data_IF_260130063624
#
_entry.id   IF_260130063624
#
_cell.length_a   1.000
_cell.length_b   1.000
_cell.length_c   1.000
_cell.angle_alpha   90.00
_cell.angle_beta   90.00
_cell.angle_gamma   90.00
#
_symmetry.space_group_name_H-M   'P 1'
#
loop_
_entity.id
_entity.type
_entity.pdbx_description
1 polymer ?
#
# COMPACT_ATOMS: atom_id res chain seq x y z
N UNK A 1 21.89 -42.26 92.56
CA UNK A 1 20.89 -42.83 91.66
C UNK A 1 21.01 -42.04 90.39
N UNK A 2 21.59 -42.78 89.36
CA UNK A 2 21.38 -42.43 87.61
C UNK A 2 20.14 -41.97 87.77
N UNK A 3 19.46 -41.70 86.94
CA UNK A 3 18.24 -41.17 85.87
C UNK A 3 19.09 -40.67 84.37
N UNK A 4 19.11 -41.29 83.59
CA UNK A 4 19.53 -41.01 82.33
C UNK A 4 17.67 -40.36 81.33
N UNK A 5 17.77 -39.21 81.07
CA UNK A 5 17.18 -38.82 80.10
C UNK A 5 18.22 -38.75 78.79
N UNK A 6 17.27 -39.50 77.44
CA UNK A 6 18.30 -39.61 76.35
C UNK A 6 17.15 -38.33 75.64
N UNK A 7 18.43 -37.43 74.78
CA UNK A 7 18.11 -36.55 73.85
C UNK A 7 17.53 -37.46 72.60
N UNK A 8 16.24 -37.51 71.60
CA UNK A 8 15.88 -38.04 70.72
C UNK A 8 16.67 -36.82 69.76
N UNK A 9 16.83 -37.06 68.26
CA UNK A 9 16.99 -36.45 67.17
C UNK A 9 15.68 -35.92 66.59
N UNK A 10 15.74 -34.48 66.47
CA UNK A 10 15.45 -34.10 65.19
C UNK A 10 14.89 -34.53 63.91
N UNK A 11 13.82 -35.09 63.02
CA UNK A 11 14.35 -35.64 62.25
C UNK A 11 14.32 -34.78 61.28
N UNK A 12 15.20 -34.73 60.34
CA UNK A 12 14.93 -33.65 58.98
C UNK A 12 13.48 -34.17 57.86
N UNK A 13 13.31 -32.88 57.52
CA UNK A 13 12.35 -32.64 56.61
C UNK A 13 12.51 -33.99 55.65
N UNK A 14 12.06 -35.22 55.12
CA UNK A 14 11.85 -36.10 53.76
C UNK A 14 12.00 -35.62 52.18
N UNK A 15 13.04 -35.26 51.41
CA UNK A 15 12.52 -35.15 50.61
C UNK A 15 11.61 -36.48 49.68
N UNK A 16 10.19 -36.10 49.42
CA UNK A 16 9.67 -36.77 48.82
C UNK A 16 9.80 -37.65 47.62
N UNK A 17 10.49 -39.54 47.82
CA UNK A 17 10.86 -39.82 46.82
C UNK A 17 9.80 -40.93 46.42
N UNK A 18 9.07 -40.05 45.56
CA UNK A 18 8.46 -40.87 44.33
C UNK A 18 7.70 -39.54 43.13
N UNK A 19 8.26 -39.85 42.47
CA UNK A 19 6.99 -39.94 41.06
C UNK A 19 5.90 -40.24 41.01
N UNK A 20 5.03 -40.63 41.89
CA UNK A 20 3.55 -40.65 42.09
C UNK A 20 3.08 -40.36 40.83
N UNK A 21 2.29 -40.42 39.83
CA UNK A 21 1.68 -39.73 38.73
C UNK A 21 1.12 -38.20 38.98
N UNK A 22 1.75 -37.61 39.41
CA UNK A 22 1.01 -35.75 39.50
C UNK A 22 -0.07 -35.50 38.35
N UNK A 23 -0.90 -35.89 38.72
CA UNK A 23 -2.58 -35.49 37.41
C UNK A 23 -1.58 -34.08 37.52
N UNK A 24 -1.85 -33.70 36.31
CA UNK A 24 -2.32 -32.21 35.93
C UNK A 24 -1.81 -31.11 36.77
N UNK A 25 -0.40 -31.11 37.19
CA UNK A 25 -0.39 -29.89 38.43
C UNK A 25 -1.10 -28.23 38.42
N UNK A 26 -1.76 -27.93 38.54
CA UNK A 26 -3.21 -26.94 38.48
C UNK A 26 -1.86 -26.01 39.25
N UNK A 27 -1.26 -25.09 38.02
CA UNK A 27 -0.23 -24.10 38.52
C UNK A 27 -1.02 -23.13 39.45
N UNK A 28 -2.43 -22.79 39.30
CA UNK A 28 -3.26 -21.80 39.97
C UNK A 28 -3.38 -22.20 41.32
N UNK A 29 -3.09 -23.45 41.61
CA UNK A 29 -3.69 -23.66 43.46
C UNK A 29 -2.99 -23.08 44.15
N UNK A 30 -3.70 -22.37 45.04
CA UNK A 30 -2.94 -21.84 46.76
C UNK A 30 -1.82 -22.75 46.82
N UNK A 31 -0.12 -22.03 46.70
CA UNK A 31 1.14 -22.64 47.48
C UNK A 31 1.90 -23.98 45.87
N UNK A 32 1.31 -23.98 44.71
CA UNK A 32 1.96 -24.51 43.86
C UNK A 32 3.67 -24.16 43.16
N UNK A 33 4.14 -24.53 43.28
CA UNK A 33 5.72 -24.02 42.92
C UNK A 33 6.07 -24.81 41.59
N UNK A 34 5.28 -23.45 40.63
CA UNK A 34 5.67 -23.83 39.07
C UNK A 34 6.85 -22.94 38.65
N UNK A 35 8.15 -23.95 38.07
CA UNK A 35 9.14 -23.24 37.50
C UNK A 35 9.04 -23.47 35.91
N UNK A 36 9.92 -22.62 35.25
CA UNK A 36 10.32 -22.89 33.51
C UNK A 36 9.39 -23.25 32.58
N UNK A 37 8.81 -24.31 31.94
CA UNK A 37 7.95 -24.69 31.17
C UNK A 37 6.41 -24.66 31.51
N UNK A 38 6.09 -25.03 32.96
CA UNK A 38 5.22 -24.93 33.68
C UNK A 38 4.39 -23.30 33.70
N UNK A 39 5.16 -22.13 34.08
CA UNK A 39 4.64 -21.58 33.97
C UNK A 39 4.60 -20.35 32.80
N UNK A 40 5.05 -21.00 31.77
CA UNK A 40 4.79 -20.73 30.45
C UNK A 40 3.66 -21.66 29.96
N UNK A 41 2.45 -22.54 30.59
CA UNK A 41 1.64 -23.27 30.69
C UNK A 41 2.03 -24.19 29.49
N UNK A 42 3.52 -24.37 29.27
CA UNK A 42 3.58 -25.55 28.32
C UNK A 42 3.52 -24.97 26.62
N UNK A 43 3.50 -23.11 26.92
CA UNK A 43 3.40 -22.55 25.50
C UNK A 43 1.83 -22.63 24.92
N UNK A 44 1.23 -23.05 25.82
CA UNK A 44 -0.21 -23.37 25.70
C UNK A 44 -0.72 -23.98 24.70
N UNK A 45 0.49 -25.28 24.18
CA UNK A 45 -0.03 -26.33 23.45
C UNK A 45 0.45 -25.58 21.30
N UNK A 46 0.72 -24.23 21.88
CA UNK A 46 0.95 -23.62 20.08
C UNK A 46 2.51 -23.79 20.12
N UNK A 47 3.48 -24.29 21.00
CA UNK A 47 4.84 -24.40 20.82
C UNK A 47 5.52 -25.13 21.59
N UNK A 48 6.83 -25.08 21.07
CA UNK A 48 7.63 -26.42 22.06
C UNK A 48 8.64 -25.38 23.18
N UNK A 49 8.40 -25.97 24.46
CA UNK A 49 9.01 -25.42 25.68
C UNK A 49 10.38 -25.81 25.68
N UNK A 50 11.32 -24.56 25.27
CA UNK A 50 12.77 -24.92 25.95
C UNK A 50 13.17 -24.47 27.19
N UNK A 51 13.57 -25.25 28.35
CA UNK A 51 14.26 -24.89 29.65
C UNK A 51 16.09 -24.89 29.23
N UNK A 52 15.95 -23.29 30.27
CA UNK A 52 17.54 -23.18 30.54
C UNK A 52 17.61 -23.13 31.65
N UNK A 53 19.14 -23.76 31.81
CA UNK A 53 19.39 -23.91 33.02
C UNK A 53 19.57 -25.22 33.84
N UNK A 54 18.82 -26.50 32.96
CA UNK A 54 18.41 -27.80 33.61
C UNK A 54 17.09 -27.78 34.51
N UNK A 55 17.19 -29.20 34.68
CA UNK A 55 16.01 -29.39 35.69
C UNK A 55 16.00 -28.50 36.56
N UNK A 56 14.65 -27.92 37.07
CA UNK A 56 14.50 -27.15 38.51
C UNK A 56 14.40 -25.68 38.19
N UNK A 57 15.49 -25.19 37.11
CA UNK A 57 15.54 -23.52 36.81
C UNK A 57 13.86 -23.26 36.67
N UNK A 58 14.26 -21.46 37.03
CA UNK A 58 12.58 -21.06 36.69
C UNK A 58 12.89 -20.48 35.83
N UNK A 59 14.02 -20.63 34.64
CA UNK A 59 13.68 -20.38 33.37
C UNK A 59 13.59 -21.10 32.33
N UNK A 60 12.57 -20.70 31.53
CA UNK A 60 12.06 -21.21 30.23
C UNK A 60 11.80 -20.18 29.11
N UNK A 61 11.85 -20.60 27.93
CA UNK A 61 10.98 -20.03 26.36
C UNK A 61 10.70 -20.63 26.37
N UNK A 62 9.00 -20.15 25.18
CA UNK A 62 8.44 -20.76 24.28
C UNK A 62 8.61 -20.60 22.73
N UNK A 63 9.25 -22.00 22.13
CA UNK A 63 9.43 -21.47 20.52
C UNK A 63 8.33 -21.94 20.40
N UNK A 64 7.58 -20.53 19.63
CA UNK A 64 5.74 -20.69 18.89
C UNK A 64 5.68 -21.28 17.35
N UNK A 65 4.81 -22.37 17.23
CA UNK A 65 4.47 -22.70 16.26
C UNK A 65 4.19 -21.72 15.06
N UNK A 66 4.04 -22.36 13.95
CA UNK A 66 3.82 -20.97 12.66
C UNK A 66 2.27 -20.70 13.07
N UNK A 67 2.06 -19.03 13.02
CA UNK A 67 0.81 -18.40 13.52
C UNK A 67 0.65 -18.23 14.82
N UNK A 68 1.56 -18.84 15.41
CA UNK A 68 1.21 -18.09 16.75
C UNK A 68 2.46 -17.50 18.19
N UNK A 69 2.21 -16.67 18.42
CA UNK A 69 3.11 -15.75 19.01
C UNK A 69 2.64 -14.27 19.15
N UNK A 70 3.58 -13.16 19.62
CA UNK A 70 3.16 -12.30 19.64
C UNK A 70 3.21 -11.47 21.66
N UNK A 71 2.86 -12.89 22.28
CA UNK A 71 3.34 -13.22 23.61
C UNK A 71 4.12 -14.22 23.93
N UNK A 72 5.10 -14.10 24.52
CA UNK A 72 5.89 -15.20 25.60
C UNK A 72 5.25 -16.41 26.28
N UNK A 73 3.89 -16.61 25.65
CA UNK A 73 3.07 -18.15 25.98
C UNK A 73 2.86 -18.47 24.84
N UNK A 74 2.80 -18.01 23.48
CA UNK A 74 2.34 -18.24 22.30
C UNK A 74 0.36 -18.23 22.22
N UNK A 75 0.22 -17.41 22.88
CA UNK A 75 -1.79 -17.40 23.24
C UNK A 75 -2.00 -16.77 22.14
N UNK A 76 -0.95 -15.64 21.57
CA UNK A 76 -1.55 -14.61 20.58
C UNK A 76 -1.34 -15.09 19.29
N UNK A 77 -2.20 -15.05 18.06
CA UNK A 77 -1.54 -14.93 16.29
C UNK A 77 -0.82 -13.94 16.30
N UNK A 78 -0.19 -14.48 15.46
CA UNK A 78 1.30 -13.62 14.52
C UNK A 78 0.32 -13.33 12.95
N UNK A 79 0.51 -12.01 13.01
CA UNK A 79 -0.28 -11.77 11.94
C UNK A 79 0.68 -11.61 9.86
N UNK A 80 0.20 -11.88 9.14
CA UNK A 80 0.95 -11.50 8.17
C UNK A 80 2.22 -10.36 7.56
N UNK A 81 3.33 -10.56 7.85
CA UNK A 81 4.61 -9.91 7.47
C UNK A 81 4.48 -9.36 5.47
N UNK A 82 4.75 -8.20 5.74
CA UNK A 82 4.84 -7.61 3.93
C UNK A 82 5.92 -6.38 4.59
N UNK A 83 6.57 -5.90 3.26
CA UNK A 83 7.15 -5.03 3.30
C UNK A 83 6.52 -4.14 3.58
N UNK A 84 7.60 -3.23 4.68
CA UNK A 84 7.44 -1.95 5.14
C UNK A 84 6.55 -0.88 4.28
N UNK A 85 5.59 -0.37 4.40
CA UNK A 85 5.40 1.44 3.58
C UNK A 85 5.54 2.55 4.40
N UNK A 86 6.50 2.27 5.63
CA UNK A 86 7.12 3.12 6.28
C UNK A 86 8.07 2.84 7.02
N UNK A 87 9.24 2.66 7.05
CA UNK A 87 10.22 2.49 8.18
C UNK A 87 11.70 2.89 8.18
N UNK A 88 12.34 3.11 8.98
CA UNK A 88 14.00 4.15 8.91
C UNK A 88 14.90 3.23 8.05
N UNK A 89 15.46 3.42 7.02
CA UNK A 89 16.12 2.68 5.95
C UNK A 89 17.52 2.38 7.08
N UNK A 90 17.74 1.01 6.74
CA UNK A 90 18.92 0.36 7.71
C UNK A 90 20.25 0.70 6.94
N UNK A 91 20.09 1.07 5.68
CA UNK A 91 21.83 1.66 5.14
C UNK A 91 21.02 2.15 3.63
N UNK A 92 22.39 2.86 2.83
CA UNK A 92 22.26 3.62 1.29
C UNK A 92 21.27 2.99 0.61
N UNK A 93 20.91 1.63 0.69
CA UNK A 93 20.78 0.40 -0.31
C UNK A 93 19.49 -0.31 0.19
N UNK A 94 19.29 -0.31 1.67
CA UNK A 94 18.18 -1.27 2.54
C UNK A 94 17.06 -0.48 3.21
N UNK A 95 16.15 -0.16 2.53
CA UNK A 95 14.91 -0.06 3.27
C UNK A 95 13.80 -1.01 3.17
N UNK A 96 12.37 -0.64 3.51
CA UNK A 96 11.36 -1.48 3.52
C UNK A 96 11.43 -2.78 4.02
N UNK A 97 12.10 -3.11 5.26
CA UNK A 97 11.93 -4.17 5.70
C UNK A 97 11.14 -5.02 6.09
N UNK A 98 10.70 -6.28 5.81
CA UNK A 98 9.21 -7.08 6.46
C UNK A 98 9.04 -6.13 7.83
N UNK A 99 7.92 -6.40 8.04
CA UNK A 99 7.15 -5.74 9.10
C UNK A 99 5.36 -6.30 9.36
N UNK A 100 5.29 -6.74 10.72
CA UNK A 100 3.91 -7.60 10.47
C UNK A 100 2.79 -6.11 10.02
N UNK A 101 2.01 -6.56 9.63
CA UNK A 101 0.92 -6.02 8.61
C UNK A 101 1.41 -4.68 8.36
N UNK A 102 2.76 -4.93 7.16
CA UNK A 102 3.92 -3.69 6.71
C UNK A 102 3.98 -2.34 7.38
N UNK A 103 3.51 -2.55 8.82
CA UNK A 103 3.64 -1.19 9.80
C UNK A 103 2.39 0.00 9.18
N UNK A 104 1.62 -1.01 8.45
CA UNK A 104 0.02 0.16 7.86
C UNK A 104 -0.77 -0.32 8.46
N UNK A 105 -0.91 -0.87 9.64
CA UNK A 105 -2.18 -1.59 10.30
C UNK A 105 -2.22 -2.15 11.27
N UNK A 106 -3.09 -2.63 12.42
CA UNK A 106 -2.82 -3.01 13.83
C UNK A 106 -2.79 -4.55 13.10
N UNK A 107 -2.43 -6.00 13.79
CA UNK A 107 -2.53 -7.10 13.91
C UNK A 107 -3.86 -7.34 15.16
N UNK A 108 -4.45 -7.92 14.70
CA UNK A 108 -5.28 -8.81 15.44
C UNK A 108 -4.85 -10.16 15.94
N UNK A 109 -5.04 -9.96 17.24
CA UNK A 109 -4.18 -11.27 17.96
C UNK A 109 -4.92 -12.28 17.79
N UNK A 110 -6.41 -12.49 17.68
CA UNK A 110 -7.09 -13.37 18.15
C UNK A 110 -7.33 -14.03 16.61
N UNK A 111 -7.42 -13.65 15.70
CA UNK A 111 -7.59 -14.00 13.90
C UNK A 111 -6.38 -14.38 13.28
N UNK A 112 -5.49 -13.66 13.91
CA UNK A 112 -4.14 -13.48 13.26
C UNK A 112 -4.40 -12.45 11.85
N UNK A 113 -5.14 -11.66 11.28
CA UNK A 113 -5.78 -10.83 10.55
C UNK A 113 -5.32 -9.76 10.77
N UNK A 114 -4.59 -8.81 9.75
CA UNK A 114 -4.31 -7.35 9.65
C UNK A 114 -5.48 -6.30 9.50
N UNK A 115 -5.50 -5.48 10.56
CA UNK A 115 -6.83 -4.35 10.73
C UNK A 115 -5.99 -3.45 9.71
N UNK A 116 -6.13 -3.20 8.53
CA UNK A 116 -5.31 -1.94 7.67
C UNK A 116 -5.59 -0.35 8.01
N UNK A 117 -4.76 0.34 8.08
CA UNK A 117 -5.56 1.71 8.15
C UNK A 117 -6.11 2.54 7.05
N UNK A 118 -6.75 3.57 6.70
CA UNK A 118 -6.68 4.13 5.99
C UNK A 118 -6.41 4.14 4.83
N UNK A 119 -6.55 3.83 3.28
CA UNK A 119 -5.54 4.14 2.41
C UNK A 119 -4.62 2.79 2.14
N UNK A 120 -4.62 1.46 2.87
CA UNK A 120 -4.12 0.72 2.55
C UNK A 120 -4.97 -0.68 2.95
N UNK A 121 -4.23 -1.47 1.90
CA UNK A 121 -5.42 -3.02 1.64
C UNK A 121 -4.28 -4.03 1.59
N UNK A 122 -4.82 -5.15 1.42
CA UNK A 122 -3.85 -6.23 0.78
C UNK A 122 -3.72 -7.52 2.60
N UNK A 123 -3.39 -8.65 2.91
CA UNK A 123 -3.23 -9.18 3.72
C UNK A 123 -2.20 -8.59 4.74
N UNK A 124 -1.56 -8.58 4.69
CA UNK A 124 -0.20 -7.26 5.52
C UNK A 124 -0.25 -5.67 5.61
N UNK A 125 -1.44 -5.51 4.38
CA UNK A 125 -1.91 -4.00 4.36
C UNK A 125 -0.38 -3.34 3.70
N UNK A 126 0.33 -4.10 3.01
CA UNK A 126 0.92 -3.98 1.98
C UNK A 126 0.88 -3.12 0.83
N UNK A 127 -0.35 -3.17 0.26
CA UNK A 127 -0.28 -1.60 -0.78
C UNK A 127 -1.43 -0.67 -0.64
N UNK A 128 -1.10 -0.16 -1.19
CA UNK A 128 -2.29 1.45 -1.16
C UNK A 128 -3.38 1.28 -1.95
N UNK A 129 -4.35 1.80 -0.95
CA UNK A 129 -5.56 2.07 -2.03
C UNK A 129 -6.00 3.23 -2.62
N UNK A 130 -6.68 3.20 -4.33
CA UNK A 130 -6.88 4.53 -4.29
C UNK A 130 -7.23 5.67 -3.82
N UNK A 131 -7.63 6.58 -3.86
CA UNK A 131 -8.16 8.01 -3.21
C UNK A 131 -10.24 7.71 -3.42
N UNK A 132 -10.94 8.07 -2.33
CA UNK A 132 -12.45 7.58 -2.38
C UNK A 132 -12.68 6.28 -4.03
N UNK A 133 -11.34 5.79 -4.35
CA UNK A 133 -11.80 4.45 -4.99
C UNK A 133 -12.43 4.99 -6.47
N UNK A 134 -11.06 6.10 -6.64
CA UNK A 134 -11.53 6.87 -7.73
C UNK A 134 -12.52 7.96 -8.27
N UNK A 135 -13.02 7.85 -7.08
CA UNK A 135 -14.79 8.36 -7.65
C UNK A 135 -15.88 7.67 -8.16
N UNK A 136 -15.59 6.46 -8.92
CA UNK A 136 -16.69 6.00 -9.70
C UNK A 136 -16.04 6.14 -10.86
N UNK A 137 -15.16 7.18 -11.13
CA UNK A 137 -15.04 7.86 -12.23
C UNK A 137 -13.19 7.62 -13.12
N UNK A 138 -13.23 6.30 -13.05
CA UNK A 138 -11.62 5.73 -13.20
C UNK A 138 -11.17 4.73 -12.94
N UNK A 139 -10.51 4.19 -13.24
CA UNK A 139 -9.88 3.01 -12.66
C UNK A 139 -8.43 3.02 -11.93
N UNK A 140 -8.58 2.01 -10.82
CA UNK A 140 -7.52 2.28 -9.92
C UNK A 140 -6.29 1.37 -10.28
N UNK A 141 -4.74 1.99 -10.68
CA UNK A 141 -4.17 1.17 -11.07
C UNK A 141 -3.27 1.65 -10.65
N UNK A 142 -2.10 0.25 -10.69
CA UNK A 142 -1.03 0.71 -9.73
C UNK A 142 0.23 1.29 -10.60
N UNK A 143 1.04 1.80 -10.18
CA UNK A 143 2.27 2.62 -10.66
C UNK A 143 2.62 2.29 -11.97
N UNK A 144 3.32 0.82 -12.02
CA UNK A 144 3.77 -0.20 -13.55
C UNK A 144 2.26 -0.36 -14.11
N UNK A 145 0.84 -0.22 -13.53
CA UNK A 145 0.26 -0.24 -15.24
C UNK A 145 0.15 0.99 -15.57
N UNK A 146 0.17 2.47 -15.03
CA UNK A 146 -0.24 3.49 -15.83
C UNK A 146 0.86 4.27 -15.86
N UNK A 147 2.16 3.70 -15.54
CA UNK A 147 3.30 3.80 -16.60
C UNK A 147 3.40 3.24 -17.87
N UNK A 148 2.66 2.50 -18.06
CA UNK A 148 1.73 1.62 -19.87
C UNK A 148 1.02 2.40 -20.51
N UNK A 149 0.03 3.34 -20.00
CA UNK A 149 -0.68 3.63 -19.86
C UNK A 149 -0.56 5.15 -21.34
N UNK A 150 -0.87 5.04 -22.51
CA UNK A 150 -1.00 6.04 -22.90
C UNK A 150 -1.42 7.46 -22.89
N UNK A 151 -2.62 7.51 -21.78
CA UNK A 151 -3.48 8.32 -21.77
C UNK A 151 -3.44 9.14 -19.56
N UNK A 152 -2.65 7.87 -19.71
CA UNK A 152 -2.20 8.52 -18.02
C UNK A 152 -1.44 9.81 -18.18
N UNK A 153 -2.13 10.25 -17.08
CA UNK A 153 -1.17 11.84 -16.94
C UNK A 153 -0.05 11.77 -15.60
N UNK A 154 0.92 12.70 -16.03
CA UNK A 154 1.23 13.72 -17.06
C UNK A 154 1.77 12.90 -18.14
N UNK A 155 0.83 13.31 -19.77
CA UNK A 155 1.45 12.89 -20.69
C UNK A 155 2.75 13.12 -21.23
N UNK A 156 3.64 11.59 -22.06
CA UNK A 156 4.85 11.93 -22.37
C UNK A 156 5.00 11.68 -23.67
N UNK A 157 5.88 11.67 -24.37
CA UNK A 157 6.10 11.36 -26.14
C UNK A 157 5.86 9.96 -26.36
N UNK A 158 4.95 9.08 -25.29
CA UNK A 158 5.44 7.54 -25.77
C UNK A 158 6.92 7.67 -24.53
N UNK A 159 7.57 6.43 -24.00
CA UNK A 159 8.95 6.37 -23.59
C UNK A 159 9.26 5.51 -24.71
N UNK A 160 9.91 6.05 -26.22
CA UNK A 160 10.41 5.82 -27.07
C UNK A 160 11.68 4.51 -27.09
N UNK A 161 11.87 3.63 -26.06
CA UNK A 161 12.17 2.71 -25.81
C UNK A 161 11.37 1.03 -25.18
N UNK A 162 10.31 0.84 -25.16
CA UNK A 162 9.92 -0.07 -24.69
C UNK A 162 9.91 -0.51 -26.45
N UNK A 163 10.65 -1.62 -26.37
CA UNK A 163 10.81 -2.58 -27.59
C UNK A 163 9.38 -3.59 -27.32
N UNK A 164 8.29 -2.87 -28.00
CA UNK A 164 7.10 -3.71 -27.64
C UNK A 164 7.03 -5.23 -28.39
N UNK A 165 7.61 -5.87 -27.34
CA UNK A 165 6.91 -7.26 -27.85
C UNK A 165 6.15 -7.48 -26.60
N UNK A 166 5.56 -6.79 -25.79
CA UNK A 166 4.50 -7.53 -24.75
C UNK A 166 3.01 -6.47 -24.96
N UNK A 167 2.91 -7.80 -25.83
CA UNK A 167 0.99 -7.80 -26.19
C UNK A 167 0.19 -6.90 -25.33
N UNK A 168 -0.05 -6.04 -25.48
CA UNK A 168 -1.09 -5.08 -24.44
C UNK A 168 -2.63 -5.88 -24.61
N UNK A 169 -2.88 -6.66 -25.55
CA UNK A 169 -3.90 -7.93 -25.25
C UNK A 169 -4.16 -8.56 -24.14
N UNK A 170 -3.48 -9.08 -23.13
CA UNK A 170 -2.95 -10.09 -22.31
C UNK A 170 -2.48 -9.55 -21.41
N UNK A 171 -2.89 -8.28 -20.36
CA UNK A 171 -2.50 -8.26 -19.19
C UNK A 171 -3.53 -9.07 -17.89
N UNK A 172 -2.68 -9.83 -17.52
CA UNK A 172 -2.92 -10.75 -16.42
C UNK A 172 -3.64 -10.14 -15.25
N UNK A 173 -4.85 -10.77 -14.46
CA UNK A 173 -6.26 -10.32 -14.05
C UNK A 173 -5.15 -9.68 -12.33
N UNK A 174 -5.66 -8.80 -11.95
CA UNK A 174 -5.00 -8.37 -10.67
C UNK A 174 -4.77 -9.35 -9.23
N UNK A 175 -3.56 -9.65 -9.30
CA UNK A 175 -3.02 -10.21 -7.98
C UNK A 175 -1.61 -11.93 -8.62
N UNK A 176 -1.13 -11.55 -9.67
CA UNK A 176 -0.72 -12.66 -10.12
C UNK A 176 1.13 -12.10 -9.20
N UNK A 177 1.70 -12.83 -8.53
CA UNK A 177 2.99 -12.42 -7.90
C UNK A 177 4.41 -12.84 -8.93
N UNK A 178 3.87 -14.09 -9.72
CA UNK A 178 5.23 -14.48 -10.68
C UNK A 178 5.66 -14.00 -11.60
N UNK A 179 5.20 -12.82 -12.21
CA UNK A 179 5.30 -12.22 -13.33
C UNK A 179 6.63 -11.32 -13.47
N UNK A 180 8.21 -11.61 -13.29
CA UNK A 180 9.41 -10.91 -13.56
C UNK A 180 8.70 -10.30 -15.22
N UNK A 181 7.93 -9.31 -15.46
CA UNK A 181 7.87 -8.59 -16.39
C UNK A 181 9.65 -7.52 -16.23
N UNK A 182 10.59 -7.57 -16.92
CA UNK A 182 11.41 -6.70 -16.88
C UNK A 182 11.74 -5.64 -17.68
N UNK A 183 10.59 -4.49 -17.07
CA UNK A 183 10.59 -3.24 -17.57
C UNK A 183 11.94 -2.49 -17.92
N UNK A 184 13.24 -2.95 -18.87
CA UNK A 184 14.15 -1.76 -18.90
C UNK A 184 13.86 -0.95 -19.36
N UNK A 185 13.54 -0.17 -18.11
CA UNK A 185 13.90 1.81 -18.47
C UNK A 185 14.94 1.78 -19.06
N UNK A 186 15.05 1.92 -20.57
CA UNK A 186 16.47 2.29 -21.18
C UNK A 186 16.04 3.77 -21.29
N UNK A 187 15.50 4.86 -20.86
CA UNK A 187 15.12 6.19 -20.32
C UNK A 187 16.13 6.89 -18.96
N UNK A 188 17.11 7.45 -18.54
CA UNK A 188 17.31 7.90 -17.13
C UNK A 188 17.13 7.62 -16.05
N UNK A 189 17.60 6.20 -15.58
CA UNK A 189 18.51 5.49 -14.48
C UNK A 189 18.62 4.13 -14.55
N UNK A 190 19.25 4.02 -15.42
CA UNK A 190 20.18 2.65 -15.95
C UNK A 190 21.27 3.32 -16.46
N UNK A 191 22.39 3.79 -15.72
CA UNK A 191 23.42 3.98 -15.49
C UNK A 191 24.58 3.23 -14.92
N UNK A 192 23.73 2.39 -14.17
CA UNK A 192 24.49 1.07 -13.28
C UNK A 192 23.56 0.31 -13.29
N UNK A 193 23.94 -1.27 -13.67
CA UNK A 193 22.93 -2.02 -13.55
C UNK A 193 22.29 -2.97 -12.47
N UNK A 194 21.52 -2.10 -11.90
CA UNK A 194 20.58 -2.47 -10.95
C UNK A 194 18.77 -2.10 -11.47
N UNK A 195 18.73 -2.53 -12.51
CA UNK A 195 17.75 -2.64 -13.63
C UNK A 195 16.60 -3.42 -12.87
N UNK A 196 16.28 -3.40 -11.76
CA UNK A 196 14.73 -4.16 -11.29
C UNK A 196 13.57 -3.33 -11.10
N UNK A 197 12.44 -3.68 -10.98
CA UNK A 197 11.49 -2.70 -10.79
C UNK A 197 11.88 -2.14 -9.23
N UNK A 198 11.29 -0.60 -8.88
CA UNK A 198 11.31 -0.19 -7.55
C UNK A 198 10.11 -1.23 -6.95
N UNK A 199 10.69 -1.13 -5.43
CA UNK A 199 10.04 -2.08 -4.76
C UNK A 199 8.18 -1.47 -4.65
N UNK A 200 7.84 -0.05 -4.89
CA UNK A 200 6.44 0.32 -4.46
C UNK A 200 5.59 0.04 -6.11
N UNK A 201 6.08 -0.30 -7.19
CA UNK A 201 5.81 -0.57 -8.45
C UNK A 201 4.15 -0.79 -8.50
N UNK A 202 4.32 -1.85 -8.09
CA UNK A 202 2.61 -2.46 -7.76
C UNK A 202 2.14 -2.63 -6.37
N UNK A 203 2.74 -1.46 -5.23
CA UNK A 203 2.05 -1.23 -4.34
C UNK A 203 1.19 0.22 -4.18
N UNK A 204 2.26 0.99 -4.80
CA UNK A 204 1.34 2.21 -5.04
C UNK A 204 0.01 1.83 -6.30
N UNK A 205 -0.76 2.69 -5.90
CA UNK A 205 -1.69 3.27 -7.07
C UNK A 205 -2.27 4.27 -6.88
N UNK A 206 -2.76 4.69 -8.28
CA UNK A 206 -3.68 6.08 -8.17
C UNK A 206 -4.65 6.02 -9.29
N UNK A 207 -5.23 6.88 -9.35
CA UNK A 207 -6.21 6.96 -10.50
C UNK A 207 -6.27 7.04 -11.90
N UNK A 208 -6.18 6.25 -12.95
CA UNK A 208 -6.62 7.18 -14.72
C UNK A 208 -7.91 7.10 -14.56
N UNK A 209 -8.42 8.46 -14.60
CA UNK A 209 -9.64 9.23 -15.19
C UNK A 209 -10.16 9.29 -16.13
N UNK A 210 -11.23 8.48 -15.91
CA UNK A 210 -12.04 8.20 -17.52
C UNK A 210 -12.76 9.42 -18.14
N UNK A 211 -12.94 9.74 -19.58
CA UNK A 211 -12.67 10.86 -20.37
C UNK A 211 -14.03 10.28 -21.58
N UNK A 212 -15.03 10.88 -21.80
CA UNK A 212 -15.84 11.12 -22.62
C UNK A 212 -14.94 11.08 -24.55
N UNK A 213 -13.97 12.08 -24.46
CA UNK A 213 -12.75 12.34 -25.14
C UNK A 213 -11.54 11.47 -25.48
N UNK A 214 -10.97 11.08 -26.54
CA UNK A 214 -10.09 10.67 -26.34
C UNK A 214 -8.66 11.80 -26.11
N UNK A 215 -7.96 11.19 -24.32
CA UNK A 215 -6.22 11.72 -23.88
C UNK A 215 -5.36 11.49 -24.53
N UNK A 216 -4.36 12.29 -25.10
CA UNK A 216 -3.56 12.70 -25.63
C UNK A 216 -2.84 13.54 -26.32
N UNK A 217 -2.00 13.11 -27.20
CA UNK A 217 -1.15 14.16 -28.04
C UNK A 217 -1.54 14.22 -29.21
N UNK A 218 -1.91 13.21 -29.76
CA UNK A 218 -2.10 12.84 -31.65
C UNK A 218 -3.42 13.81 -32.03
N UNK A 219 -3.55 14.24 -32.98
CA UNK A 219 -5.24 14.69 -33.59
C UNK A 219 -6.01 13.90 -33.33
N UNK A 220 -6.81 15.39 -32.99
CA UNK A 220 -8.33 14.92 -32.49
C UNK A 220 -8.11 14.80 -31.06
N UNK A 221 -7.17 14.28 -30.25
CA UNK A 221 -7.18 14.31 -29.22
C UNK A 221 -6.93 15.49 -27.78
N UNK A 222 -7.23 15.17 -26.46
CA UNK A 222 -6.63 16.20 -25.59
C UNK A 222 -6.02 15.63 -24.96
N UNK A 223 -5.09 17.24 -24.55
CA UNK A 223 -4.20 17.21 -23.73
C UNK A 223 -4.54 16.35 -21.87
N UNK A 224 -5.38 16.60 -21.77
CA UNK A 224 -6.49 16.61 -20.61
C UNK A 224 -7.77 15.68 -20.61
N UNK A 225 -7.77 14.77 -19.67
CA UNK A 225 -8.88 14.26 -19.57
C UNK A 225 -10.18 14.69 -19.16
N UNK A 226 -11.04 14.06 -19.20
CA UNK A 226 -12.52 14.86 -18.50
C UNK A 226 -12.67 15.20 -16.89
N UNK A 227 -12.85 13.86 -16.68
CA UNK A 227 -12.29 13.74 -15.26
C UNK A 227 -11.09 13.81 -14.65
N UNK A 228 -10.71 14.66 -13.62
CA UNK A 228 -9.43 14.93 -12.96
C UNK A 228 -9.15 15.37 -11.49
N UNK A 229 -7.84 15.26 -10.99
CA UNK A 229 -8.21 15.25 -9.47
C UNK A 229 -7.15 13.79 -8.93
N UNK A 230 -6.49 14.04 -7.76
CA UNK A 230 -6.31 12.48 -7.30
C UNK A 230 -7.13 11.08 -7.21
N UNK A 231 -8.45 11.47 -7.33
CA UNK A 231 -9.41 10.52 -6.98
C UNK A 231 -10.88 10.89 -8.49
N UNK A 232 -10.42 11.68 -9.41
CA UNK A 232 -11.07 11.83 -10.37
C UNK A 232 -12.33 12.65 -9.91
N UNK A 233 -12.59 12.93 -8.95
CA UNK A 233 -13.83 13.17 -8.51
C UNK A 233 -14.57 15.13 -9.18
N UNK A 234 -13.81 15.21 -9.87
CA UNK A 234 -13.51 16.70 -10.25
C UNK A 234 -13.53 16.66 -11.89
N UNK A 235 -14.87 17.24 -12.75
CA UNK A 235 -15.08 17.11 -13.45
C UNK A 235 -14.91 18.65 -14.42
N UNK A 236 -14.12 18.50 -15.42
CA UNK A 236 -13.82 19.72 -16.16
C UNK A 236 -15.07 20.25 -17.50
N UNK A 237 -15.02 21.82 -17.31
CA UNK A 237 -16.13 22.47 -17.89
C UNK A 237 -15.78 22.22 -19.49
N UNK A 238 -17.23 22.47 -20.07
CA UNK A 238 -17.00 23.01 -21.81
C UNK A 238 -15.86 23.42 -21.66
N UNK A 239 -15.08 23.44 -23.42
CA UNK A 239 -13.96 23.42 -23.13
C UNK A 239 -14.16 24.50 -25.05
N UNK A 240 -13.22 26.13 -25.21
CA UNK A 240 -13.68 26.20 -25.94
C UNK A 240 -12.70 27.80 -26.41
N UNK A 241 -12.19 27.86 -27.43
CA UNK A 241 -11.52 28.82 -27.91
C UNK A 241 -11.85 30.75 -27.03
N UNK A 242 -11.03 31.51 -27.30
CA UNK A 242 -10.81 32.92 -26.34
C UNK A 242 -11.56 33.64 -27.28
N UNK A 243 -12.98 34.26 -27.20
CA UNK A 243 -12.98 35.38 -28.58
C UNK A 243 -12.66 36.31 -28.43
N UNK A 244 -11.74 36.85 -27.55
CA UNK A 244 -11.07 38.02 -27.59
C UNK A 244 -9.47 38.13 -27.83
N UNK A 245 -9.04 36.79 -27.88
CA UNK A 245 -7.84 36.77 -28.56
C UNK A 245 -7.65 36.29 -30.12
N UNK A 246 -6.61 36.59 -30.50
CA UNK A 246 -6.28 36.23 -31.99
C UNK A 246 -5.79 34.72 -31.95
N UNK A 247 -4.99 34.56 -31.29
CA UNK A 247 -4.50 32.93 -30.90
C UNK A 247 -5.69 31.92 -30.71
N UNK A 248 -5.63 30.64 -31.18
CA UNK A 248 -6.92 29.98 -31.33
C UNK A 248 -5.77 29.15 -29.58
N UNK A 249 -6.23 28.93 -28.31
CA UNK A 249 -6.03 28.59 -27.14
C UNK A 249 -6.36 27.02 -26.99
N UNK A 250 -7.65 26.85 -27.77
CA UNK A 250 -7.60 25.32 -28.24
C UNK A 250 -6.67 24.69 -29.16
N UNK A 251 -6.21 24.82 -30.15
CA UNK A 251 -5.00 24.74 -31.16
C UNK A 251 -3.06 24.23 -30.15
N UNK A 252 -3.55 22.94 -29.78
CA UNK A 252 -2.41 22.35 -28.63
C UNK A 252 -1.14 21.93 -29.64
N UNK A 253 -0.83 21.97 -30.73
CA UNK A 253 0.38 21.97 -31.71
C UNK A 253 1.12 22.32 -30.87
N UNK A 254 2.43 21.65 -30.97
CA UNK A 254 3.80 22.05 -30.37
C UNK A 254 4.16 22.44 -28.89
N UNK A 255 2.42 22.19 -28.27
CA UNK A 255 2.60 22.85 -26.97
C UNK A 255 2.78 21.44 -25.84
N UNK A 256 3.45 21.94 -24.73
CA UNK A 256 3.94 20.51 -23.77
C UNK A 256 2.73 20.53 -23.20
N UNK A 257 2.72 19.24 -22.24
CA UNK A 257 1.26 19.12 -21.90
C UNK A 257 1.58 18.98 -20.26
N UNK A 258 0.53 19.73 -19.88
CA UNK A 258 0.39 19.66 -18.31
C UNK A 258 1.24 18.77 -17.61
N UNK A 259 2.54 19.29 -16.67
CA UNK A 259 2.92 18.02 -15.66
C UNK A 259 4.07 17.34 -16.43
N UNK A 260 4.11 17.23 -17.76
CA UNK A 260 4.44 16.21 -18.33
C UNK A 260 5.67 16.38 -19.50
N UNK A 261 6.43 15.66 -20.23
CA UNK A 261 7.05 16.46 -21.53
C UNK A 261 6.67 16.38 -23.00
N UNK A 262 5.78 15.55 -22.69
CA UNK A 262 4.86 15.45 -24.19
C UNK A 262 4.08 16.59 -25.01
N UNK A 263 4.44 16.49 -26.31
CA UNK A 263 4.38 18.23 -26.77
C UNK A 263 3.08 17.22 -27.94
N UNK A 264 2.01 18.22 -28.40
CA UNK A 264 0.97 18.21 -28.89
C UNK A 264 1.28 17.90 -30.26
N UNK A 265 0.90 16.84 -30.84
CA UNK A 265 1.24 16.90 -32.88
C UNK A 265 0.47 17.83 -33.53
N UNK A 266 0.84 17.69 -34.93
CA UNK A 266 -0.52 18.99 -35.77
C UNK A 266 -1.91 18.23 -35.46
N UNK A 267 -2.55 18.80 -35.09
CA UNK A 267 -4.20 18.87 -34.47
C UNK A 267 -4.57 18.16 -33.21
N UNK A 268 -3.63 18.33 -32.63
CA UNK A 268 -4.07 17.91 -31.20
C UNK A 268 -4.61 18.87 -30.59
N UNK A 269 -5.25 18.99 -29.40
CA UNK A 269 -6.55 19.85 -28.69
C UNK A 269 -6.40 20.32 -27.09
N UNK A 270 -6.09 21.43 -27.44
CA UNK A 270 -6.01 22.27 -25.95
C UNK A 270 -6.90 22.14 -25.22
N UNK A 271 -7.08 21.70 -23.62
CA UNK A 271 -8.47 21.88 -23.29
C UNK A 271 -8.33 22.89 -22.27
N UNK A 272 -9.60 23.96 -22.57
CA UNK A 272 -9.65 25.60 -22.32
C UNK A 272 -10.94 26.17 -21.77
N UNK A 273 -10.86 25.48 -20.30
CA UNK A 273 -12.60 25.60 -19.21
C UNK A 273 -13.06 27.22 -19.83
N UNK A 274 -13.87 26.81 -20.15
CA UNK A 274 -15.19 28.10 -19.97
C UNK A 274 -14.53 28.81 -21.00
N UNK A 275 -13.66 28.76 -22.52
CA UNK A 275 -13.46 30.09 -23.15
C UNK A 275 -12.41 30.93 -22.41
N UNK A 276 -11.73 30.58 -21.14
CA UNK A 276 -11.11 31.95 -20.69
C UNK A 276 -12.64 32.74 -20.46
N UNK A 277 -13.38 32.98 -20.33
CA UNK A 277 -14.54 33.90 -20.12
C UNK A 277 -15.81 33.34 -19.49
N UNK A 278 -15.27 32.39 -17.96
CA UNK A 278 -16.22 31.89 -17.52
C UNK A 278 -15.76 31.37 -16.05
N UNK A 279 -16.50 31.15 -15.21
CA UNK A 279 -15.87 30.40 -13.75
C UNK A 279 -16.37 28.95 -14.46
N UNK A 280 -15.91 28.26 -14.01
CA UNK A 280 -15.78 26.33 -13.87
C UNK A 280 -16.09 26.06 -12.68
N UNK A 281 -17.64 25.67 -12.19
CA UNK A 281 -18.53 24.78 -11.26
C UNK A 281 -18.86 23.72 -11.34
N UNK A 282 -18.76 22.45 -11.02
CA UNK A 282 -18.60 21.24 -11.34
C UNK A 282 -18.93 20.63 -12.81
N UNK A 283 -18.27 21.21 -13.94
CA UNK A 283 -18.56 20.62 -15.12
C UNK A 283 -19.22 21.70 -15.88
N UNK A 284 -19.52 22.63 -15.33
CA UNK A 284 -20.37 23.64 -15.67
C UNK A 284 -19.63 24.88 -15.83
N UNK A 285 -20.18 25.96 -17.02
CA UNK A 285 -19.70 27.09 -17.01
C UNK A 285 -20.99 28.10 -16.70
N UNK A 286 -20.09 29.27 -16.10
CA UNK A 286 -20.79 30.73 -15.74
C UNK A 286 -19.91 31.40 -16.45
N UNK A 287 -20.72 32.24 -17.61
CA UNK A 287 -20.19 33.13 -18.78
C UNK A 287 -20.01 34.50 -17.60
N UNK A 288 -18.83 34.96 -17.78
CA UNK A 288 -18.67 36.58 -17.44
C UNK A 288 -19.55 37.63 -18.29
N UNK A 289 -19.87 38.07 -18.00
CA UNK A 289 -20.40 39.33 -18.94
C UNK A 289 -20.19 39.66 -20.28
N UNK A 290 -21.37 39.68 -21.11
CA UNK A 290 -21.06 40.05 -22.87
C UNK A 290 -20.72 38.46 -23.29
N UNK A 291 -20.29 37.23 -22.04
CA UNK A 291 -20.40 36.13 -22.81
C UNK A 291 -21.21 35.56 -22.79
N UNK A 292 -21.30 33.98 -23.64
CA UNK A 292 -22.69 33.44 -23.64
C UNK A 292 -22.08 31.85 -24.38
N UNK A 293 -23.26 30.80 -24.56
CA UNK A 293 -22.80 29.44 -25.07
C UNK A 293 -22.64 28.57 -23.53
N UNK A 294 -22.47 26.96 -24.09
CA UNK A 294 -22.20 26.06 -23.08
C UNK A 294 -20.81 26.19 -21.91
N UNK A 295 -19.82 27.07 -23.58
CA UNK A 295 -18.62 27.15 -23.22
C UNK A 295 -17.86 28.72 -22.83
N UNK A 296 -18.97 29.28 -23.01
CA UNK A 296 -18.62 31.18 -23.08
C UNK A 296 -17.72 31.69 -24.28
N UNK A 297 -17.83 30.96 -25.23
CA UNK A 297 -17.24 30.97 -26.17
C UNK A 297 -17.44 32.28 -27.29
N UNK A 298 -18.67 32.57 -27.09
CA UNK A 298 -19.60 33.92 -28.02
C UNK A 298 -19.66 35.09 -27.10
N UNK A 299 -19.22 36.00 -27.97
CA UNK A 299 -19.65 37.19 -27.67
C UNK A 299 -21.00 38.09 -27.75
N UNK A 300 -21.50 39.18 -26.73
CA UNK A 300 -22.68 39.29 -27.50
C UNK A 300 -22.37 40.90 -28.37
N UNK A 301 -22.50 41.12 -29.56
CA UNK A 301 -22.59 42.34 -30.03
C UNK A 301 -22.70 43.71 -30.02
N UNK A 302 -23.51 43.93 -28.45
CA UNK A 302 -23.98 45.17 -28.03
C UNK A 302 -23.24 45.55 -27.14
N UNK A 303 -22.77 47.09 -27.23
CA UNK A 303 -22.24 48.07 -26.63
C UNK A 303 -23.06 48.61 -25.40
#
# INVERSE_FOLDING_TARGET
MRLLLLCLPLAAPQEPSSWESVGEIDCLAEGARCFGCHTLNYCNGHGKCEQKGGPGSPFANCKCDPGWGGDAFCTERTCPFGKAQSDMPTSVTEAHSLKECSNAGFCDRLTGTCQCFPGFAGTACQSKTCPNDCSGKGLCLTMRQLAKMKDALPLNDGFTSVNNTDDLTNLPEPGDPTQNISIRYDGAMSRSGLGGPTYDQNLNRACLCDSSWPVGLGPGERQQAEFHGPDCGQKRCPSGDDPMTERDETNCTGVVAAGGRGVGRPGNICHVDCSNRGTCKDGLCKCFKGFYGINCGKRTTRY
#
